data_IF_698609153187
#
_entry.id   IF_698609153187
#
_cell.length_a   1.000
_cell.length_b   1.000
_cell.length_c   1.000
_cell.angle_alpha   90.00
_cell.angle_beta   90.00
_cell.angle_gamma   90.00
#
_symmetry.space_group_name_H-M   'P 1'
#
loop_
_entity.id
_entity.type
_entity.pdbx_description
1 polymer ?
#
# COMPACT_ATOMS: atom_id res chain seq x y z
N UNK A 1 4.07 -49.99 -19.52
CA UNK A 1 4.01 -51.33 -19.90
C UNK A 1 4.32 -52.36 -18.76
N UNK A 2 3.81 -53.34 -18.23
CA UNK A 2 2.13 -53.80 -18.21
C UNK A 2 1.24 -53.15 -17.19
N UNK A 3 -0.14 -52.95 -17.26
CA UNK A 3 -1.21 -53.48 -17.95
C UNK A 3 -2.38 -54.31 -16.42
N UNK A 4 -3.15 -53.57 -15.98
CA UNK A 4 -4.50 -54.27 -15.98
C UNK A 4 -4.71 -55.04 -14.33
N UNK A 5 -5.48 -55.55 -13.89
CA UNK A 5 -7.12 -55.45 -14.25
C UNK A 5 -7.71 -55.37 -13.01
N UNK A 6 -9.35 -55.04 -13.55
CA UNK A 6 -10.26 -54.64 -12.52
C UNK A 6 -11.33 -56.00 -12.31
N UNK A 7 -11.89 -56.35 -10.75
CA UNK A 7 -12.67 -57.30 -10.96
C UNK A 7 -13.09 -57.22 -9.42
N UNK A 8 -14.80 -57.17 -10.06
CA UNK A 8 -16.29 -57.37 -8.49
C UNK A 8 -16.37 -58.72 -8.32
N UNK A 9 -16.85 -59.01 -7.27
CA UNK A 9 -18.02 -60.03 -7.28
C UNK A 9 -18.78 -59.89 -5.80
N UNK A 10 -19.82 -59.14 -5.73
CA UNK A 10 -21.18 -59.71 -5.19
C UNK A 10 -20.89 -60.99 -4.27
N UNK A 11 -21.84 -61.06 -3.46
CA UNK A 11 -23.19 -60.47 -2.58
C UNK A 11 -23.58 -61.60 -1.31
N UNK A 12 -24.37 -61.36 -0.51
CA UNK A 12 -25.32 -61.72 0.23
C UNK A 12 -26.40 -61.25 0.81
N UNK A 13 -27.75 -61.24 -0.14
CA UNK A 13 -28.65 -60.76 0.71
C UNK A 13 -29.73 -61.92 1.73
N UNK A 14 -30.12 -61.55 3.03
CA UNK A 14 -31.35 -62.28 3.48
C UNK A 14 -32.28 -60.68 4.75
N UNK A 15 -32.97 -60.42 3.95
CA UNK A 15 -34.51 -60.17 4.51
C UNK A 15 -35.30 -60.89 4.34
N UNK A 16 -36.17 -61.68 5.19
CA UNK A 16 -37.87 -60.91 4.85
C UNK A 16 -38.95 -61.02 6.12
N UNK A 17 -39.83 -60.18 6.72
CA UNK A 17 -41.32 -60.17 6.77
C UNK A 17 -41.88 -60.51 8.03
N UNK A 18 -43.10 -59.68 8.23
CA UNK A 18 -43.88 -59.14 7.69
C UNK A 18 -45.29 -58.18 8.20
N UNK A 19 -45.33 -57.01 7.62
CA UNK A 19 -46.70 -56.58 7.88
C UNK A 19 -47.52 -56.05 9.11
N UNK A 20 -47.92 -54.69 9.46
CA UNK A 20 -48.73 -54.41 9.38
C UNK A 20 -49.38 -52.95 8.91
N UNK A 21 -50.67 -52.94 8.18
CA UNK A 21 -51.43 -51.61 7.82
C UNK A 21 -51.97 -50.95 8.30
N UNK A 22 -51.77 -49.52 7.63
CA UNK A 22 -52.92 -48.88 7.86
C UNK A 22 -52.69 -47.76 7.15
N UNK A 23 -53.34 -47.20 5.84
CA UNK A 23 -53.91 -46.37 4.83
C UNK A 23 -54.47 -44.99 5.63
N UNK A 24 -54.47 -43.93 6.10
CA UNK A 24 -55.82 -42.87 5.75
C UNK A 24 -54.94 -41.70 5.10
N UNK A 25 -55.90 -41.38 4.00
CA UNK A 25 -55.88 -40.63 3.08
C UNK A 25 -56.18 -38.93 3.76
N UNK A 26 -55.56 -37.86 3.13
CA UNK A 26 -56.08 -36.73 2.44
C UNK A 26 -55.79 -35.87 3.62
N UNK A 27 -54.43 -34.98 3.25
CA UNK A 27 -55.45 -33.41 3.04
C UNK A 27 -54.09 -32.44 2.64
N UNK A 28 -54.04 -31.91 1.74
CA UNK A 28 -52.96 -31.11 0.68
C UNK A 28 -53.28 -29.96 1.36
N UNK A 29 -52.69 -29.07 2.20
CA UNK A 29 -52.44 -27.57 2.64
C UNK A 29 -51.61 -26.93 1.69
N UNK A 30 -51.53 -26.41 1.01
CA UNK A 30 -50.97 -25.25 -0.08
C UNK A 30 -51.22 -24.25 1.42
N UNK A 31 -49.94 -24.02 2.15
CA UNK A 31 -49.87 -22.97 2.76
C UNK A 31 -49.35 -21.98 1.98
N UNK A 32 -50.42 -21.28 1.65
CA UNK A 32 -50.02 -19.82 1.14
C UNK A 32 -48.97 -18.76 2.20
N UNK A 33 -47.82 -18.84 2.00
CA UNK A 33 -47.25 -18.20 2.25
C UNK A 33 -47.38 -16.54 2.08
N UNK A 34 -47.62 -15.65 3.05
CA UNK A 34 -47.63 -14.43 3.05
C UNK A 34 -46.42 -13.91 2.74
N UNK A 35 -46.61 -13.51 1.70
CA UNK A 35 -45.31 -12.23 1.09
C UNK A 35 -45.47 -11.45 2.07
N UNK A 36 -44.83 -11.22 3.35
CA UNK A 36 -44.68 -10.43 4.26
C UNK A 36 -43.44 -9.31 3.84
N UNK A 37 -43.81 -8.17 3.15
CA UNK A 37 -43.25 -7.42 2.13
C UNK A 37 -41.80 -7.03 3.53
N UNK A 38 -40.58 -7.09 2.19
CA UNK A 38 -39.20 -6.70 2.72
C UNK A 38 -39.20 -5.38 3.10
N UNK A 39 -39.89 -4.75 4.47
CA UNK A 39 -39.75 -3.94 4.77
C UNK A 39 -38.31 -2.99 4.13
N UNK A 40 -37.78 -2.75 3.27
CA UNK A 40 -36.80 -1.72 2.85
C UNK A 40 -36.65 -0.80 4.01
N UNK A 41 -35.44 -1.57 4.97
CA UNK A 41 -34.92 -0.52 5.94
C UNK A 41 -34.66 0.82 5.09
N UNK A 42 -35.53 1.78 5.74
CA UNK A 42 -35.10 3.24 5.08
C UNK A 42 -33.63 3.34 5.67
N UNK A 43 -32.67 3.56 4.42
CA UNK A 43 -31.55 4.13 4.77
C UNK A 43 -31.46 5.61 4.77
N UNK A 44 -31.35 5.58 6.26
CA UNK A 44 -31.38 7.37 7.05
C UNK A 44 -30.54 7.91 5.54
N UNK A 45 -31.66 8.91 4.81
CA UNK A 45 -31.58 9.76 3.62
C UNK A 45 -30.62 11.02 3.97
N UNK A 46 -30.01 11.55 5.54
CA UNK A 46 -29.37 12.54 5.83
C UNK A 46 -28.22 11.58 6.50
N UNK A 47 -26.88 12.54 6.31
CA UNK A 47 -26.00 12.37 6.85
C UNK A 47 -25.86 13.40 7.79
N UNK A 48 -25.16 12.67 8.67
CA UNK A 48 -25.32 13.62 10.15
C UNK A 48 -24.27 15.02 9.75
N UNK A 49 -24.54 16.05 9.71
CA UNK A 49 -23.57 17.11 9.36
C UNK A 49 -22.66 16.49 10.73
N UNK A 50 -20.86 17.19 9.85
CA UNK A 50 -20.01 16.57 10.65
C UNK A 50 -19.80 17.26 11.76
N UNK A 51 -20.46 18.34 12.37
CA UNK A 51 -20.61 18.87 13.65
C UNK A 51 -21.67 18.38 14.61
N UNK A 52 -22.39 17.47 13.93
CA UNK A 52 -23.65 16.64 15.18
C UNK A 52 -22.47 14.91 15.46
N UNK A 53 -21.36 14.99 15.59
CA UNK A 53 -20.47 13.72 15.57
C UNK A 53 -19.99 13.80 17.03
N UNK A 54 -19.87 13.41 17.51
CA UNK A 54 -19.62 13.22 18.94
C UNK A 54 -17.71 13.62 18.51
N UNK A 55 -16.98 14.88 19.63
CA UNK A 55 -15.54 14.90 19.44
C UNK A 55 -15.23 13.81 20.24
N UNK A 56 -14.43 12.92 19.55
CA UNK A 56 -14.01 11.64 20.15
C UNK A 56 -12.18 11.98 20.47
N UNK A 57 -11.83 12.30 21.02
CA UNK A 57 -10.13 13.02 21.48
C UNK A 57 -9.97 11.27 20.81
N UNK A 58 -8.53 11.57 20.20
CA UNK A 58 -7.90 10.70 20.37
C UNK A 58 -7.38 9.91 20.95
N UNK A 59 -7.32 8.39 20.92
CA UNK A 59 -6.51 7.63 21.79
C UNK A 59 -4.99 7.61 21.46
N UNK A 60 -4.55 7.11 23.14
CA UNK A 60 -3.11 7.32 23.02
C UNK A 60 -2.75 5.70 22.33
N UNK A 61 -1.79 5.40 21.65
CA UNK A 61 -1.10 4.43 21.13
C UNK A 61 -1.55 3.19 21.98
N UNK A 62 -1.14 2.78 23.21
CA UNK A 62 -1.50 1.84 24.14
C UNK A 62 -3.35 1.75 24.40
N UNK A 63 -3.72 3.23 24.22
CA UNK A 63 -5.42 2.78 24.67
C UNK A 63 -6.13 2.32 23.55
N UNK A 64 -5.73 2.97 21.98
CA UNK A 64 -5.69 2.31 21.41
C UNK A 64 -5.97 0.49 20.52
N UNK A 65 -4.41 0.34 20.74
CA UNK A 65 -4.00 -1.01 20.99
C UNK A 65 -5.09 -2.18 21.35
N UNK A 66 -5.49 -1.83 22.62
CA UNK A 66 -6.79 -2.80 23.51
C UNK A 66 -8.30 -2.19 22.73
N UNK A 67 -8.29 -1.76 21.77
CA UNK A 67 -9.58 -2.00 21.14
C UNK A 67 -9.49 -2.57 19.43
N UNK A 68 -8.61 -3.13 19.47
CA UNK A 68 -8.45 -4.17 18.04
C UNK A 68 -8.91 -5.33 18.43
N UNK A 69 -9.57 -6.10 17.87
CA UNK A 69 -10.10 -7.31 17.79
C UNK A 69 -9.27 -8.38 16.92
N UNK A 70 -8.81 -9.47 17.10
CA UNK A 70 -7.80 -10.28 16.61
C UNK A 70 -8.32 -11.45 16.53
N UNK A 71 -8.45 -12.47 15.23
CA UNK A 71 -9.06 -13.87 15.01
C UNK A 71 -8.25 -14.48 16.51
N UNK A 72 -8.65 -16.00 17.04
CA UNK A 72 -8.40 -16.66 17.78
C UNK A 72 -7.09 -17.13 17.54
N UNK A 73 -6.52 -17.78 16.31
CA UNK A 73 -5.17 -17.74 16.27
C UNK A 73 -3.97 -17.22 15.56
N UNK A 74 -4.49 -15.47 15.58
CA UNK A 74 -3.20 -14.43 15.61
C UNK A 74 -2.89 -14.08 17.01
N UNK A 75 -1.43 -12.95 17.02
CA UNK A 75 -1.31 -12.09 17.86
C UNK A 75 -1.35 -10.90 17.18
N UNK A 76 -1.91 -9.76 17.89
CA UNK A 76 -1.66 -8.61 17.49
C UNK A 76 -0.31 -7.95 18.80
N UNK A 77 0.79 -7.62 17.86
CA UNK A 77 1.79 -6.74 19.01
C UNK A 77 2.03 -5.21 18.37
N UNK A 78 2.39 -4.50 19.32
CA UNK A 78 2.97 -2.79 18.97
C UNK A 78 4.38 -3.13 18.89
N UNK A 79 4.90 -2.68 17.65
CA UNK A 79 6.39 -2.59 17.75
C UNK A 79 7.27 -1.03 17.46
N UNK A 80 6.03 -0.33 16.95
CA UNK A 80 6.28 1.34 16.60
C UNK A 80 5.12 1.98 16.81
N UNK A 81 5.50 3.10 17.49
CA UNK A 81 4.47 4.23 17.63
C UNK A 81 4.59 5.82 17.66
N UNK A 82 3.62 6.72 17.75
CA UNK A 82 4.17 8.25 18.16
C UNK A 82 4.39 8.25 19.01
N UNK A 83 5.38 8.85 19.86
CA UNK A 83 6.01 10.02 18.93
C UNK A 83 7.08 9.63 17.94
N UNK A 84 7.76 8.54 18.15
CA UNK A 84 8.83 7.70 17.47
C UNK A 84 8.90 7.95 15.78
N UNK A 85 7.44 7.58 15.51
CA UNK A 85 7.45 7.61 13.89
C UNK A 85 6.27 8.59 13.66
N UNK A 86 6.16 9.08 13.11
CA UNK A 86 4.81 9.69 12.42
C UNK A 86 4.43 9.54 11.02
N UNK A 87 2.57 9.59 10.63
CA UNK A 87 2.75 9.29 9.71
C UNK A 87 2.79 8.24 8.41
N UNK A 88 3.38 6.65 8.97
CA UNK A 88 3.54 6.06 8.66
C UNK A 88 3.34 5.16 6.96
N UNK A 89 3.65 5.55 5.74
CA UNK A 89 3.13 5.30 4.65
C UNK A 89 3.31 3.97 4.05
N UNK A 90 4.92 3.85 3.84
CA UNK A 90 5.16 2.66 3.39
C UNK A 90 6.18 1.83 4.18
N UNK A 91 6.49 0.88 4.39
CA UNK A 91 7.08 -0.29 5.40
C UNK A 91 8.13 -1.54 3.95
N UNK A 92 9.71 -1.35 4.25
CA UNK A 92 10.06 -2.41 3.62
C UNK A 92 11.39 -2.88 4.41
N UNK A 93 11.37 -3.99 4.29
CA UNK A 93 12.86 -4.41 5.33
C UNK A 93 14.19 -5.22 4.18
N UNK A 94 15.50 -4.94 4.88
CA UNK A 94 16.21 -4.79 4.27
C UNK A 94 16.81 -6.31 4.24
N UNK A 95 18.06 -6.80 3.80
CA UNK A 95 18.28 -8.17 4.30
C UNK A 95 19.07 -8.09 5.19
N UNK A 96 19.19 -7.14 6.53
CA UNK A 96 19.53 -6.94 7.50
C UNK A 96 18.55 -7.82 8.57
N UNK A 97 17.03 -7.26 7.87
CA UNK A 97 16.16 -7.72 8.77
C UNK A 97 15.16 -6.24 9.67
N UNK A 98 15.67 -5.49 8.73
CA UNK A 98 15.96 -4.23 9.92
C UNK A 98 14.44 -3.62 8.88
N UNK A 99 14.04 -2.61 9.79
CA UNK A 99 12.51 -1.91 9.28
C UNK A 99 12.50 -0.64 8.65
N UNK A 100 12.39 -0.44 7.44
CA UNK A 100 12.62 0.73 6.78
C UNK A 100 11.38 1.24 6.44
N UNK A 101 10.83 2.93 7.06
CA UNK A 101 9.64 3.44 7.37
C UNK A 101 9.88 4.66 6.51
N UNK A 102 8.59 4.94 5.23
CA UNK A 102 8.61 6.30 4.94
C UNK A 102 7.44 7.05 5.65
N UNK A 103 7.94 8.10 6.43
CA UNK A 103 7.20 8.72 7.01
C UNK A 103 6.62 10.03 6.13
N UNK A 104 5.55 10.16 5.72
CA UNK A 104 4.67 10.82 4.67
C UNK A 104 4.13 12.02 5.92
N UNK A 105 4.83 12.78 6.36
CA UNK A 105 4.34 14.29 7.47
C UNK A 105 4.30 15.45 6.61
N UNK A 106 4.67 15.43 5.11
CA UNK A 106 4.57 16.79 4.15
C UNK A 106 3.19 16.07 3.16
N UNK A 107 2.02 16.10 4.15
CA UNK A 107 1.16 15.84 3.55
C UNK A 107 -0.38 17.03 3.91
N UNK A 108 -1.20 17.37 3.10
CA UNK A 108 -1.04 17.14 1.69
C UNK A 108 -0.74 18.18 0.55
N UNK A 109 0.10 19.20 1.28
CA UNK A 109 0.75 20.22 0.59
C UNK A 109 1.90 19.76 0.35
N UNK A 110 2.68 19.87 -1.10
CA UNK A 110 4.23 19.90 -0.97
C UNK A 110 4.90 20.97 -0.77
N UNK A 111 5.61 20.95 0.28
CA UNK A 111 6.72 22.17 0.64
C UNK A 111 6.98 23.13 -0.77
N UNK A 112 7.04 24.47 -0.65
CA UNK A 112 7.35 24.66 -1.68
C UNK A 112 6.67 25.24 -2.53
N UNK A 113 5.60 24.77 -3.14
CA UNK A 113 4.36 25.11 -4.00
C UNK A 113 3.61 25.37 -3.44
N UNK A 114 2.94 26.62 -4.73
CA UNK A 114 1.67 27.01 -4.96
C UNK A 114 0.61 26.87 -5.69
N UNK A 115 -0.63 26.49 -5.12
CA UNK A 115 -1.41 25.86 -6.32
C UNK A 115 -2.19 26.93 -6.41
N UNK A 116 -1.73 27.01 -8.17
CA UNK A 116 -1.95 28.67 -8.97
C UNK A 116 -3.95 28.32 -9.06
N UNK A 117 -4.27 27.37 -9.57
CA UNK A 117 -5.72 26.73 -10.11
C UNK A 117 -6.08 25.51 -10.06
N UNK A 118 -6.78 24.95 -10.62
CA UNK A 118 -7.46 23.46 -10.44
C UNK A 118 -7.80 23.25 -11.77
N UNK A 119 -7.77 21.88 -12.30
CA UNK A 119 -8.46 21.71 -13.79
C UNK A 119 -9.49 21.04 -13.23
N UNK A 120 -9.88 20.99 -14.97
CA UNK A 120 -11.53 20.17 -15.14
C UNK A 120 -11.63 19.15 -13.71
N UNK A 121 -11.05 18.19 -13.08
CA UNK A 121 -11.08 17.01 -12.59
C UNK A 121 -11.10 17.63 -11.27
N UNK A 122 -10.88 18.77 -10.75
CA UNK A 122 -10.27 19.06 -9.58
C UNK A 122 -8.66 18.85 -9.06
N UNK A 123 -7.80 18.74 -10.13
CA UNK A 123 -6.26 18.37 -9.86
C UNK A 123 -5.74 19.68 -9.39
N UNK A 124 -4.68 19.97 -8.83
CA UNK A 124 -3.99 21.03 -8.39
C UNK A 124 -3.39 21.13 -9.80
N UNK A 125 -2.82 22.14 -10.12
CA UNK A 125 -2.04 23.07 -10.88
C UNK A 125 -0.91 24.00 -10.60
N UNK A 126 0.02 23.78 -10.25
CA UNK A 126 1.00 24.23 -9.13
C UNK A 126 2.32 25.12 -10.09
N UNK A 127 2.35 26.53 -9.43
CA UNK A 127 3.61 27.63 -10.08
C UNK A 127 4.60 26.84 -10.84
N UNK A 128 5.49 26.14 -10.29
CA UNK A 128 6.55 25.53 -10.73
C UNK A 128 6.61 23.65 -10.53
N UNK A 129 7.64 22.98 -11.26
CA UNK A 129 7.71 22.50 -11.13
C UNK A 129 8.95 21.82 -9.59
N UNK A 130 8.98 21.60 -8.74
CA UNK A 130 10.10 21.65 -7.53
C UNK A 130 11.26 21.37 -8.51
N UNK A 131 12.10 21.92 -7.54
CA UNK A 131 13.81 21.05 -8.00
C UNK A 131 13.99 19.86 -7.17
N UNK A 132 14.73 18.98 -7.84
CA UNK A 132 15.49 17.90 -7.22
C UNK A 132 16.15 18.23 -6.09
N UNK A 133 16.28 17.14 -5.25
CA UNK A 133 16.95 17.57 -4.17
C UNK A 133 18.38 17.43 -4.52
N UNK A 134 19.84 18.14 -3.86
CA UNK A 134 20.08 18.99 -2.57
C UNK A 134 19.11 20.26 -3.35
N UNK A 135 18.64 20.82 -3.97
CA UNK A 135 18.18 22.62 -4.22
C UNK A 135 16.47 22.51 -4.31
N UNK A 136 15.95 21.63 -3.92
CA UNK A 136 14.73 21.26 -3.78
C UNK A 136 13.88 22.20 -1.74
N UNK A 137 12.79 22.43 -2.40
CA UNK A 137 11.85 23.59 -1.32
C UNK A 137 12.16 22.07 0.28
N UNK A 138 12.96 22.11 1.29
CA UNK A 138 12.52 21.15 1.96
C UNK A 138 11.15 21.04 2.61
N UNK A 139 10.80 19.42 2.89
CA UNK A 139 9.66 18.99 2.80
C UNK A 139 9.79 18.39 4.65
N UNK A 140 8.74 18.15 5.39
CA UNK A 140 9.10 17.40 6.35
C UNK A 140 9.00 15.91 6.33
N UNK A 141 8.74 15.05 5.54
CA UNK A 141 9.09 14.10 4.84
C UNK A 141 10.71 13.30 5.40
N UNK A 142 10.54 11.95 6.24
CA UNK A 142 11.82 11.34 6.78
C UNK A 142 11.59 10.05 5.66
N UNK A 143 13.23 8.87 6.09
CA UNK A 143 12.95 7.76 6.08
C UNK A 143 13.55 7.43 7.05
N UNK A 144 13.29 6.39 7.86
CA UNK A 144 13.49 5.95 8.91
C UNK A 144 14.13 4.49 9.03
N UNK A 145 15.33 4.03 9.91
CA UNK A 145 15.34 2.52 9.98
C UNK A 145 15.11 2.26 11.56
N UNK A 146 14.58 0.84 11.58
CA UNK A 146 14.71 0.25 12.95
C UNK A 146 14.77 -1.36 12.99
N UNK A 147 15.64 -0.93 13.88
CA UNK A 147 16.33 -2.71 14.19
C UNK A 147 16.01 -3.31 15.46
N UNK A 148 15.78 -4.53 15.19
CA UNK A 148 15.42 -5.34 16.36
C UNK A 148 17.10 -6.21 16.57
N UNK A 149 17.83 -5.83 17.46
CA UNK A 149 19.08 -6.26 17.85
C UNK A 149 19.35 -8.01 18.29
N UNK A 150 18.69 -8.23 19.43
CA UNK A 150 18.18 -9.58 19.96
C UNK A 150 17.58 -10.26 19.93
N UNK A 151 16.12 -10.14 18.78
CA UNK A 151 14.92 -10.84 17.82
C UNK A 151 14.15 -11.05 18.97
N UNK A 152 13.86 -10.03 19.79
CA UNK A 152 12.79 -10.22 20.82
C UNK A 152 11.28 -9.41 20.22
N UNK A 153 11.57 -9.29 18.61
CA UNK A 153 9.90 -8.62 18.51
C UNK A 153 10.30 -7.12 18.35
N UNK A 154 10.93 -6.49 19.29
CA UNK A 154 10.77 -5.00 19.97
C UNK A 154 12.23 -4.58 18.76
N UNK A 155 11.90 -3.87 18.50
CA UNK A 155 13.21 -2.28 17.69
C UNK A 155 14.02 -1.56 19.21
N UNK A 156 15.17 -1.60 19.32
CA UNK A 156 15.86 -0.98 20.13
C UNK A 156 16.86 0.32 19.82
N UNK A 157 17.07 -0.26 18.43
CA UNK A 157 17.72 0.76 17.45
C UNK A 157 16.88 2.07 16.15
N UNK A 158 16.92 3.04 16.47
CA UNK A 158 16.15 3.95 15.66
C UNK A 158 17.39 5.31 15.29
N UNK A 159 16.85 4.99 13.70
CA UNK A 159 17.78 5.86 13.11
C UNK A 159 16.90 6.45 11.67
N UNK A 160 17.13 7.79 11.46
CA UNK A 160 16.84 8.66 10.42
C UNK A 160 18.03 8.78 9.52
N UNK A 161 17.52 7.77 8.04
CA UNK A 161 18.53 7.78 6.84
C UNK A 161 18.72 8.94 6.03
N UNK A 162 17.21 9.70 5.58
CA UNK A 162 17.63 11.11 5.09
C UNK A 162 15.95 11.65 5.49
N UNK A 163 16.05 13.27 5.61
CA UNK A 163 15.34 14.10 5.92
C UNK A 163 14.99 15.31 5.45
N UNK A 164 13.98 15.60 5.41
CA UNK A 164 13.57 17.28 4.55
C UNK A 164 13.12 17.12 3.06
N UNK A 165 12.76 15.17 2.82
CA UNK A 165 12.17 15.54 1.84
C UNK A 165 10.67 15.65 1.59
N UNK A 166 9.97 16.04 0.70
CA UNK A 166 8.58 16.53 -0.08
C UNK A 166 7.68 15.53 -0.84
N UNK A 167 6.79 15.10 -0.60
CA UNK A 167 5.95 13.99 -0.79
C UNK A 167 6.57 12.82 -1.25
N UNK A 168 7.40 12.39 -0.92
CA UNK A 168 8.32 10.95 -0.42
C UNK A 168 7.09 9.63 -0.40
N UNK A 169 7.34 9.33 -0.57
CA UNK A 169 5.97 7.98 -0.88
C UNK A 169 6.52 6.75 -0.94
N UNK A 170 7.84 6.12 -1.35
CA UNK A 170 8.41 4.85 -1.15
C UNK A 170 9.49 4.79 -1.10
N UNK A 171 10.44 3.77 -0.27
CA UNK A 171 12.10 3.75 -0.43
C UNK A 171 12.19 1.96 -0.71
N UNK A 172 13.30 1.73 -1.37
CA UNK A 172 13.40 0.05 -1.76
C UNK A 172 15.52 0.49 -1.24
N UNK A 173 15.54 -0.40 -0.42
CA UNK A 173 16.73 -0.62 -0.29
C UNK A 173 17.59 -1.82 -1.32
N UNK A 174 18.83 -1.00 -1.88
CA UNK A 174 19.29 -1.96 -3.19
C UNK A 174 20.71 -2.16 -3.11
N UNK A 175 21.39 -2.60 -4.34
CA UNK A 175 23.04 -2.37 -4.62
C UNK A 175 23.49 -1.71 -3.88
N UNK A 176 24.57 -0.65 -3.24
CA UNK A 176 25.00 0.49 -3.17
C UNK A 176 24.17 1.41 -2.98
N UNK A 177 23.14 1.53 -2.40
CA UNK A 177 22.40 2.62 -1.92
C UNK A 177 21.05 2.73 -1.72
N UNK A 178 20.15 3.30 -1.97
CA UNK A 178 18.69 3.37 -1.37
C UNK A 178 17.98 4.05 -2.21
N UNK A 179 17.24 3.69 -3.03
CA UNK A 179 16.14 4.03 -4.13
C UNK A 179 14.58 5.03 -3.41
N UNK A 180 14.77 5.59 -2.98
CA UNK A 180 13.13 6.78 -2.86
C UNK A 180 13.03 7.68 -4.23
N UNK A 181 11.47 7.19 -4.00
CA UNK A 181 10.49 7.63 -4.60
C UNK A 181 10.01 8.86 -4.08
N UNK A 182 10.21 10.13 -4.64
CA UNK A 182 10.07 11.37 -3.93
C UNK A 182 9.47 12.01 -5.41
N UNK A 183 8.29 11.73 -5.80
CA UNK A 183 7.50 12.66 -6.82
C UNK A 183 7.89 14.03 -6.64
N UNK A 184 8.22 14.65 -7.91
CA UNK A 184 8.45 13.91 -9.31
C UNK A 184 9.41 13.19 -10.05
N UNK A 185 10.68 12.61 -8.82
CA UNK A 185 11.40 12.41 -8.96
C UNK A 185 11.68 10.26 -8.96
N UNK A 186 12.66 9.78 -8.99
CA UNK A 186 13.16 8.66 -8.85
C UNK A 186 14.51 8.91 -8.23
N UNK A 187 15.26 9.18 -6.99
CA UNK A 187 16.14 9.07 -7.08
C UNK A 187 16.69 8.00 -6.25
N UNK A 188 18.16 8.12 -6.22
CA UNK A 188 19.03 7.18 -5.74
C UNK A 188 20.20 7.64 -4.80
N UNK A 189 19.97 7.34 -3.26
CA UNK A 189 20.80 7.79 -2.21
C UNK A 189 22.18 6.71 -2.38
N UNK A 190 23.63 7.01 -2.69
CA UNK A 190 24.48 6.12 -2.56
C UNK A 190 25.18 5.99 -1.01
N UNK A 191 25.09 5.07 -0.35
CA UNK A 191 25.90 4.32 0.55
C UNK A 191 26.37 3.09 0.34
N UNK A 192 27.67 3.16 -0.08
CA UNK A 192 28.52 2.19 -0.69
C UNK A 192 29.13 1.88 0.45
N UNK A 193 29.72 2.25 1.35
CA UNK A 193 30.01 2.17 2.99
C UNK A 193 29.04 1.08 3.68
N UNK A 194 27.70 1.24 3.31
CA UNK A 194 26.91 0.50 4.22
C UNK A 194 26.76 1.15 5.39
N UNK A 195 26.82 2.21 5.96
CA UNK A 195 27.00 3.16 7.23
C UNK A 195 25.50 3.94 7.43
N UNK A 196 24.14 3.33 6.64
CA UNK A 196 23.29 4.11 6.92
C UNK A 196 23.18 5.84 6.62
N UNK A 197 24.00 6.21 6.16
CA UNK A 197 24.30 7.16 5.74
C UNK A 197 24.69 7.45 4.39
N UNK A 198 23.35 8.41 3.56
CA UNK A 198 23.75 8.92 2.22
C UNK A 198 25.63 9.20 1.69
N UNK A 199 25.88 8.54 1.15
CA UNK A 199 27.50 9.14 0.51
C UNK A 199 27.75 10.54 -0.07
N UNK A 200 26.33 10.98 -0.38
CA UNK A 200 26.07 12.53 -1.08
C UNK A 200 24.84 12.34 -1.48
N UNK A 201 24.53 13.84 -2.50
CA UNK A 201 24.07 14.33 -2.70
C UNK A 201 22.98 13.12 -3.66
N UNK A 202 21.75 12.90 -3.91
CA UNK A 202 21.09 12.25 -4.70
C UNK A 202 21.69 12.01 -5.84
N UNK A 203 21.03 11.12 -6.74
CA UNK A 203 21.22 10.52 -8.19
C UNK A 203 19.52 10.77 -8.86
N UNK A 204 19.27 11.67 -9.86
CA UNK A 204 17.74 12.04 -10.17
C UNK A 204 18.37 11.04 -11.58
N UNK A 205 16.87 9.69 -11.73
CA UNK A 205 16.98 8.60 -12.32
C UNK A 205 16.02 8.67 -13.24
N UNK A 206 14.70 8.70 -12.61
CA UNK A 206 13.30 9.47 -13.57
C UNK A 206 12.68 10.52 -13.05
N UNK A 207 12.38 11.54 -14.10
CA UNK A 207 11.85 12.76 -13.60
C UNK A 207 10.31 12.70 -14.49
N UNK A 208 9.53 13.85 -13.65
CA UNK A 208 8.24 14.07 -14.51
C UNK A 208 6.93 13.22 -13.98
N UNK A 209 6.97 12.27 -13.10
CA UNK A 209 6.05 11.52 -11.79
C UNK A 209 4.88 13.17 -11.52
N UNK A 210 3.59 13.02 -12.08
CA UNK A 210 2.62 13.78 -11.57
C UNK A 210 2.79 14.04 -9.78
N UNK A 211 2.48 15.46 -9.62
CA UNK A 211 1.93 15.66 -8.57
C UNK A 211 0.61 16.46 -8.41
N UNK A 212 0.23 16.13 -9.72
CA UNK A 212 -1.53 16.95 -9.42
C UNK A 212 -2.23 16.60 -8.52
N UNK A 213 -2.12 15.23 -8.11
CA UNK A 213 -2.91 14.73 -6.69
C UNK A 213 -1.99 14.10 -5.71
N UNK A 214 -1.49 14.56 -4.80
CA UNK A 214 -0.67 14.29 -3.54
C UNK A 214 -1.68 12.99 -3.21
N UNK A 215 -2.51 12.70 -3.10
CA UNK A 215 -3.64 11.42 -2.49
C UNK A 215 -3.00 10.24 -3.73
N UNK A 216 -2.71 10.28 -4.78
CA UNK A 216 -2.79 9.52 -6.13
C UNK A 216 -1.18 9.27 -6.79
N UNK A 217 -0.28 10.42 -6.26
CA UNK A 217 1.62 9.96 -6.61
C UNK A 217 1.82 9.09 -6.71
N UNK A 218 2.91 8.70 -7.78
CA UNK A 218 3.57 7.53 -7.88
C UNK A 218 4.00 6.88 -6.25
N UNK A 219 3.69 5.72 -6.03
CA UNK A 219 3.78 4.99 -4.42
C UNK A 219 4.38 3.47 -5.33
N UNK A 220 4.60 2.81 -3.87
CA UNK A 220 4.65 1.38 -3.94
C UNK A 220 5.59 0.53 -4.41
N UNK A 221 7.30 1.61 -4.49
CA UNK A 221 8.41 1.07 -5.15
C UNK A 221 8.63 -0.46 -3.91
N UNK A 222 9.17 -1.16 -5.18
CA UNK A 222 9.64 -2.58 -4.59
C UNK A 222 10.57 -2.97 -5.82
N UNK A 223 11.36 -4.13 -5.22
CA UNK A 223 12.50 -4.58 -6.03
C UNK A 223 11.30 -6.52 -6.65
N UNK A 224 11.84 -6.44 -7.54
CA UNK A 224 10.83 -7.86 -8.25
C UNK A 224 12.85 -8.61 -8.37
N UNK A 225 12.12 -10.03 -8.47
CA UNK A 225 12.77 -10.63 -8.23
C UNK A 225 14.03 -10.91 -9.48
N UNK A 226 13.54 -10.22 -10.56
CA UNK A 226 14.71 -10.36 -11.86
C UNK A 226 15.55 -8.90 -11.86
N UNK A 227 15.50 -8.22 -10.55
CA UNK A 227 16.43 -7.31 -10.50
C UNK A 227 15.76 -5.70 -11.30
N UNK A 228 14.40 -5.61 -11.32
CA UNK A 228 13.71 -4.42 -11.75
C UNK A 228 13.19 -4.12 -10.68
N UNK A 229 12.98 -2.70 -10.39
CA UNK A 229 12.26 -1.84 -9.57
C UNK A 229 10.70 -1.86 -10.48
N UNK A 230 9.54 -1.56 -9.06
CA UNK A 230 8.25 -1.80 -9.80
C UNK A 230 7.57 -0.54 -8.60
N UNK A 231 7.15 -0.21 -8.93
CA UNK A 231 6.14 0.62 -8.72
C UNK A 231 4.36 1.49 -9.35
N UNK A 232 3.69 1.57 -8.75
CA UNK A 232 2.05 2.24 -8.87
C UNK A 232 2.55 4.08 -9.28
N UNK A 233 1.40 4.11 -9.93
CA UNK A 233 0.91 5.39 -10.55
C UNK A 233 -0.79 5.60 -10.25
N UNK A 234 -0.82 6.22 -9.16
CA UNK A 234 -2.72 6.83 -9.33
C UNK A 234 -3.37 7.14 -10.36
N UNK A 235 -4.77 6.92 -10.19
CA UNK A 235 -5.32 7.44 -11.12
C UNK A 235 -5.68 9.10 -11.69
N UNK A 236 -5.05 9.87 -10.57
CA UNK A 236 -5.67 10.92 -10.80
C UNK A 236 -4.55 11.90 -10.69
N UNK A 237 -3.46 11.25 -11.48
CA UNK A 237 -2.08 11.92 -12.11
C UNK A 237 -2.15 12.03 -13.18
N UNK A 238 -0.88 12.46 -14.13
CA UNK A 238 0.04 12.45 -15.38
C UNK A 238 1.14 12.46 -15.19
N UNK A 239 1.90 11.62 -15.93
CA UNK A 239 3.33 11.82 -16.21
C UNK A 239 3.97 11.74 -17.17
N UNK A 240 4.82 12.77 -17.23
CA UNK A 240 5.66 13.08 -17.98
C UNK A 240 6.82 12.67 -18.08
N UNK A 241 6.89 10.89 -18.01
CA UNK A 241 8.10 10.56 -17.68
C UNK A 241 9.68 10.45 -18.51
N UNK A 242 10.83 10.86 -18.21
CA UNK A 242 12.39 10.67 -18.52
C UNK A 242 13.01 10.51 -17.96
N UNK A 243 13.60 9.50 -18.28
CA UNK A 243 15.30 9.15 -18.18
C UNK A 243 16.21 9.98 -17.94
N UNK A 244 16.60 10.66 -16.77
CA UNK A 244 17.25 12.44 -16.75
C UNK A 244 18.28 12.33 -17.39
N UNK A 245 18.67 12.76 -18.09
CA UNK A 245 20.21 12.71 -19.12
C UNK A 245 19.90 11.61 -20.28
N UNK A 246 19.16 11.28 -20.69
CA UNK A 246 18.44 9.96 -21.57
C UNK A 246 17.53 10.73 -22.71
N UNK A 247 16.66 10.74 -22.16
CA UNK A 247 15.06 10.79 -22.68
C UNK A 247 15.48 12.28 -23.10
N UNK A 248 14.97 12.68 -24.81
CA UNK A 248 14.64 14.38 -25.24
C UNK A 248 13.07 14.47 -24.99
N UNK A 249 12.18 13.20 -25.19
CA UNK A 249 10.99 13.13 -25.21
C UNK A 249 10.63 12.62 -24.12
N UNK A 250 9.29 13.46 -22.93
CA UNK A 250 8.51 12.24 -22.06
C UNK A 250 7.53 11.23 -22.66
N UNK A 251 7.34 9.86 -21.79
CA UNK A 251 7.26 9.44 -21.88
C UNK A 251 5.29 9.44 -21.52
N UNK A 252 4.89 9.95 -22.14
CA UNK A 252 3.41 10.32 -21.53
C UNK A 252 2.42 8.99 -20.85
N UNK A 253 2.28 9.36 -19.66
CA UNK A 253 1.17 8.01 -18.78
C UNK A 253 0.12 8.91 -18.19
N UNK A 254 -1.16 8.45 -18.56
CA UNK A 254 -2.22 8.67 -17.85
C UNK A 254 -3.06 7.31 -16.97
N UNK A 255 -3.78 8.05 -15.98
CA UNK A 255 -4.44 6.64 -15.18
C UNK A 255 -3.50 6.24 -14.08
N UNK A 256 -3.75 5.09 -14.45
CA UNK A 256 -3.67 3.88 -12.76
C UNK A 256 -2.71 2.98 -13.72
N UNK A 257 -1.32 3.00 -13.37
CA UNK A 257 -0.31 2.35 -14.36
C UNK A 257 0.81 1.61 -13.18
N UNK A 258 1.14 0.32 -13.77
CA UNK A 258 2.05 -0.21 -12.69
C UNK A 258 3.70 -0.14 -13.70
N UNK A 259 4.28 0.53 -13.15
CA UNK A 259 5.67 1.08 -14.21
C UNK A 259 6.74 0.06 -13.81
N UNK A 260 7.62 -0.14 -14.40
CA UNK A 260 9.38 -0.57 -14.22
C UNK A 260 10.12 -0.36 -14.53
N UNK A 261 11.37 -0.07 -13.90
CA UNK A 261 13.05 0.70 -14.01
C UNK A 261 14.00 -0.16 -13.15
N UNK A 262 14.96 -0.57 -14.75
CA UNK A 262 16.48 -1.50 -14.55
C UNK A 262 16.71 -0.51 -14.26
N UNK A 263 18.05 -0.66 -12.78
CA UNK A 263 18.65 0.21 -12.43
C UNK A 263 19.56 0.35 -13.73
N UNK A 264 20.30 -1.23 -13.62
CA UNK A 264 22.00 -0.87 -14.24
C UNK A 264 21.82 -0.66 -15.87
N UNK A 265 20.73 -1.12 -16.53
CA UNK A 265 20.57 -0.85 -17.94
C UNK A 265 19.73 0.56 -17.89
N UNK A 266 19.25 1.41 -17.40
CA UNK A 266 18.52 2.26 -17.57
C UNK A 266 17.34 2.68 -17.51
N UNK A 267 16.53 1.41 -18.32
CA UNK A 267 15.71 1.08 -19.08
C UNK A 267 14.32 1.12 -18.40
N UNK A 268 13.18 1.94 -18.85
CA UNK A 268 12.24 2.59 -17.85
C UNK A 268 10.86 1.95 -19.03
N UNK A 269 10.19 1.04 -18.56
CA UNK A 269 8.53 0.38 -19.18
C UNK A 269 7.41 0.82 -18.27
N UNK A 270 6.49 0.76 -19.29
CA UNK A 270 5.13 1.65 -18.61
C UNK A 270 3.62 0.08 -19.08
#
# INVERSE_FOLDING_TARGET
>A
MPTTELSRFCTSTHLPAPIRTSCLILMAFLFALPVNGLLAQERPTIRPNEHDLPETKPLSPDESFKTFHVAEDLKLDQVLTDPLIAQPLQISFDTRGRLWLVEYRQYPMPAGLKVTSHDVYWRAIYDKVPPPPPNHDRGQDRISIHEDADGDGTFETHKVFVDGLNIATACAVGPDGVWVLNPPYLLFYPDRNQDDIPDGDPEVHLEGFGLQDTHSVANSLTWGPDGWLYAAQGSTVTGEIRRTGIDEKPLKSLGQNIWRYHPQTRQYEL
#
